data_IF_365160663152
#
_entry.id   IF_365160663152
#
_cell.length_a   1.000
_cell.length_b   1.000
_cell.length_c   1.000
_cell.angle_alpha   90.00
_cell.angle_beta   90.00
_cell.angle_gamma   90.00
#
_symmetry.space_group_name_H-M   'P 1'
#
loop_
_entity.id
_entity.type
_entity.pdbx_description
1 polymer ?
#
# COMPACT_ATOMS: atom_id res chain seq x y z
N UNK A 1 -8.55 -18.55 8.48
CA UNK A 1 -8.10 -18.15 9.35
C UNK A 1 -6.77 -17.18 9.32
N UNK A 2 -5.24 -17.83 10.18
CA UNK A 2 -4.39 -16.25 10.43
C UNK A 2 -3.45 -16.49 9.13
N UNK A 3 -3.78 -17.84 8.08
CA UNK A 3 -2.65 -17.77 7.19
C UNK A 3 -3.51 -16.58 6.29
N UNK A 4 -4.61 -16.59 6.16
CA UNK A 4 -5.35 -15.27 5.01
C UNK A 4 -5.72 -14.45 5.46
N UNK A 5 -5.35 -13.72 6.88
CA UNK A 5 -5.37 -12.99 7.79
C UNK A 5 -4.16 -11.88 7.74
N UNK A 6 -3.42 -12.99 7.52
CA UNK A 6 -1.72 -12.45 6.83
C UNK A 6 -1.53 -12.27 5.46
N UNK A 7 -2.34 -12.86 4.58
CA UNK A 7 -2.47 -13.00 3.03
C UNK A 7 -3.00 -11.21 2.78
N UNK A 8 -4.07 -11.29 3.64
CA UNK A 8 -5.28 -9.62 3.63
C UNK A 8 -3.98 -8.78 3.93
N UNK A 9 -3.62 -8.99 4.72
CA UNK A 9 -2.25 -7.52 5.19
C UNK A 9 -1.35 -7.58 4.05
N UNK A 10 -0.98 -8.54 3.70
CA UNK A 10 0.17 -8.20 2.75
C UNK A 10 -0.02 -7.69 1.37
N UNK A 11 -1.40 -7.88 0.79
CA UNK A 11 -2.21 -7.15 -0.23
C UNK A 11 -2.54 -5.66 0.24
N UNK A 12 -2.84 -5.31 1.15
CA UNK A 12 -3.48 -3.98 1.94
C UNK A 12 -2.07 -3.06 1.99
N UNK A 13 -0.72 -3.86 2.17
CA UNK A 13 0.42 -2.94 2.51
C UNK A 13 1.20 -2.79 1.35
N UNK A 14 0.81 -3.86 0.00
CA UNK A 14 1.12 -3.51 -1.06
C UNK A 14 0.64 -2.46 -2.10
N UNK A 15 -0.97 -2.50 -1.94
CA UNK A 15 -1.64 -1.52 -2.81
C UNK A 15 -0.63 -0.30 -2.32
N UNK A 16 -1.09 -0.26 -0.56
CA UNK A 16 -0.03 1.29 -0.10
C UNK A 16 0.83 1.41 -0.43
N UNK A 17 1.52 0.87 -0.59
CA UNK A 17 3.12 0.76 -1.37
C UNK A 17 3.38 1.68 -2.63
N UNK A 18 2.04 0.81 -3.64
CA UNK A 18 1.91 1.75 -5.17
C UNK A 18 1.43 2.40 -4.63
N UNK A 19 -0.17 2.90 -3.73
CA UNK A 19 -0.27 4.28 -3.45
C UNK A 19 0.12 5.37 -3.10
N UNK A 20 1.32 5.06 -2.42
CA UNK A 20 2.50 6.18 -1.72
C UNK A 20 3.61 6.72 -3.23
N UNK A 21 3.31 5.91 -3.89
CA UNK A 21 4.56 5.96 -4.80
C UNK A 21 3.62 6.76 -6.04
N UNK A 22 2.76 6.50 -6.14
CA UNK A 22 1.43 7.35 -7.28
C UNK A 22 1.43 8.92 -6.57
N UNK A 23 0.87 9.01 -5.01
CA UNK A 23 1.10 10.31 -4.10
C UNK A 23 2.76 11.10 -4.55
N UNK A 24 3.41 10.10 -3.95
CA UNK A 24 4.71 10.50 -4.38
C UNK A 24 5.00 11.24 -5.99
N UNK A 25 4.59 10.85 -7.09
CA UNK A 25 5.40 11.20 -8.20
C UNK A 25 4.05 12.64 -8.32
N UNK A 26 3.45 12.30 -7.92
CA UNK A 26 2.40 14.14 -7.42
C UNK A 26 3.21 15.55 -7.08
N UNK A 27 3.94 14.82 -5.67
CA UNK A 27 4.22 15.56 -4.78
C UNK A 27 5.42 15.83 -4.91
N UNK A 28 6.54 14.91 -4.85
CA UNK A 28 8.02 14.70 -4.82
C UNK A 28 8.92 14.76 -6.32
N UNK A 29 10.21 15.62 -5.72
CA UNK A 29 10.60 15.37 -6.81
C UNK A 29 11.58 13.60 -7.51
N UNK A 30 11.80 13.42 -8.42
CA UNK A 30 12.50 12.20 -8.31
C UNK A 30 13.20 11.79 -8.01
N UNK A 31 14.06 12.25 -7.25
CA UNK A 31 15.51 12.03 -6.39
C UNK A 31 15.01 11.47 -5.06
N UNK A 32 14.04 12.53 -4.43
CA UNK A 32 13.40 12.09 -3.24
C UNK A 32 12.21 10.83 -3.22
N UNK A 33 11.38 10.82 -4.41
CA UNK A 33 10.73 9.58 -4.93
C UNK A 33 11.78 8.40 -4.92
N UNK A 34 12.70 8.69 -5.55
CA UNK A 34 13.59 7.64 -5.76
C UNK A 34 14.40 7.06 -4.22
N UNK A 35 14.22 7.85 -3.21
CA UNK A 35 15.11 7.44 -2.01
C UNK A 35 14.06 6.79 -1.59
N UNK A 36 12.62 7.76 -0.76
CA UNK A 36 11.48 6.91 -0.37
C UNK A 36 10.69 5.94 -0.76
N UNK A 37 10.48 5.60 -1.93
CA UNK A 37 9.79 4.43 -2.48
C UNK A 37 10.32 3.23 -2.13
N UNK A 38 11.34 2.97 -2.53
CA UNK A 38 12.10 1.19 -2.15
C UNK A 38 12.40 1.74 -0.40
N UNK A 39 12.79 2.49 -0.08
CA UNK A 39 12.98 2.87 1.58
C UNK A 39 11.46 2.07 2.39
N UNK A 40 10.14 2.58 1.73
CA UNK A 40 9.31 2.66 2.55
C UNK A 40 8.72 0.79 1.89
N UNK A 41 9.13 0.19 0.73
CA UNK A 41 8.50 -0.95 0.13
C UNK A 41 9.16 -1.92 1.32
N UNK A 42 11.21 -1.79 1.47
CA UNK A 42 11.66 -2.61 2.50
C UNK A 42 11.54 -2.48 3.96
N UNK A 43 11.14 -1.18 3.99
CA UNK A 43 10.36 -1.04 5.38
C UNK A 43 8.81 -1.90 5.85
N UNK A 44 8.11 -2.02 5.03
CA UNK A 44 7.12 -2.49 5.28
C UNK A 44 7.11 -3.94 4.94
N UNK A 45 8.18 -4.86 3.88
CA UNK A 45 8.37 -5.84 3.92
C UNK A 45 9.30 -6.69 5.11
N UNK A 46 10.18 -6.12 5.99
CA UNK A 46 10.68 -6.43 6.96
C UNK A 46 9.86 -6.41 8.07
N UNK A 47 8.99 -5.19 8.32
CA UNK A 47 7.73 -5.13 9.52
C UNK A 47 6.62 -6.16 9.06
N UNK A 48 6.55 -6.86 8.08
CA UNK A 48 5.62 -8.18 7.65
C UNK A 48 5.92 -9.31 7.80
N UNK A 49 7.23 -9.40 7.43
CA UNK A 49 8.37 -11.09 7.66
C UNK A 49 7.98 -11.07 9.35
N UNK A 50 8.50 -10.14 9.83
CA UNK A 50 8.88 -10.66 11.58
C UNK A 50 6.89 -10.78 12.04
N UNK A 51 6.16 -10.16 11.73
CA UNK A 51 4.92 -10.34 12.43
C UNK A 51 4.37 -11.83 11.93
N UNK A 52 4.75 -12.30 9.93
CA UNK A 52 4.14 -13.15 9.35
C UNK A 52 5.14 -14.34 10.30
N UNK A 53 6.36 -14.18 10.69
CA UNK A 53 7.33 -15.13 11.21
C UNK A 53 6.43 -15.80 12.73
N UNK A 54 6.30 -14.64 13.34
CA UNK A 54 5.50 -15.06 14.69
C UNK A 54 3.93 -15.70 14.58
N UNK A 55 3.32 -15.36 13.42
CA UNK A 55 2.28 -15.42 13.10
C UNK A 55 2.06 -17.52 12.94
N UNK A 56 3.01 -17.74 11.45
CA UNK A 56 2.48 -18.12 10.60
C UNK A 56 3.94 -19.54 10.73
N UNK A 57 5.04 -19.36 11.29
CA UNK A 57 6.35 -19.52 11.77
C UNK A 57 7.22 -19.96 10.44
N UNK A 58 8.10 -19.91 10.34
CA UNK A 58 9.89 -19.74 9.67
C UNK A 58 9.02 -19.89 8.13
N UNK A 59 9.43 -19.05 7.50
CA UNK A 59 9.24 -18.45 6.37
C UNK A 59 10.24 -17.25 5.85
N UNK A 60 10.26 -17.17 4.32
CA UNK A 60 11.31 -16.15 3.22
C UNK A 60 9.86 -15.15 3.25
N UNK A 61 9.31 -14.21 4.29
CA UNK A 61 7.87 -13.54 3.66
C UNK A 61 8.52 -12.72 2.95
N UNK A 62 9.83 -11.90 3.72
CA UNK A 62 10.42 -10.46 3.28
C UNK A 62 10.77 -10.85 1.46
N UNK A 63 11.10 -12.10 1.26
CA UNK A 63 11.24 -12.09 -0.44
C UNK A 63 9.79 -12.11 -1.20
N UNK A 64 8.96 -12.92 -0.78
CA UNK A 64 7.63 -12.83 -1.45
C UNK A 64 6.40 -11.68 -1.44
N UNK A 65 6.68 -10.80 -0.22
CA UNK A 65 6.42 -9.47 0.07
C UNK A 65 7.16 -8.61 -1.35
N UNK A 66 7.90 -8.73 -1.46
CA UNK A 66 8.77 -8.22 -2.49
C UNK A 66 8.59 -8.39 -3.85
N UNK A 67 8.34 -9.71 -3.79
CA UNK A 67 8.11 -10.57 -5.15
C UNK A 67 6.70 -10.56 -5.84
N UNK A 68 6.20 -10.36 -4.84
CA UNK A 68 4.39 -10.09 -4.78
C UNK A 68 4.31 -8.29 -5.30
N UNK A 69 5.13 -7.64 -4.64
CA UNK A 69 4.73 -6.18 -4.86
C UNK A 69 5.20 -5.77 -5.94
N UNK A 70 6.30 -6.43 -7.26
CA UNK A 70 6.49 -6.43 -8.13
C UNK A 70 5.88 -6.37 -9.44
N UNK A 71 5.35 -8.05 -8.74
CA UNK A 71 4.43 -8.31 -9.81
C UNK A 71 3.11 -7.44 -9.62
N UNK A 72 2.64 -6.82 -8.62
CA UNK A 72 1.19 -6.30 -8.21
C UNK A 72 1.32 -4.90 -9.37
N UNK A 73 2.96 -4.03 -8.86
CA UNK A 73 2.88 -3.45 -9.54
C UNK A 73 2.86 -2.88 -11.23
N UNK A 74 3.42 -4.04 -11.70
CA UNK A 74 3.59 -4.43 -13.16
C UNK A 74 1.97 -4.21 -13.99
N UNK A 75 0.68 -4.67 -13.03
CA UNK A 75 -0.50 -4.01 -13.75
C UNK A 75 -1.15 -2.86 -13.10
N UNK A 76 -0.60 -2.78 -11.47
CA UNK A 76 -1.52 -1.20 -11.28
C UNK A 76 -0.44 0.00 -12.00
N UNK A 77 0.76 -0.15 -12.84
CA UNK A 77 1.41 0.90 -12.97
C UNK A 77 0.23 1.47 -14.01
N UNK A 78 -0.36 0.57 -14.85
CA UNK A 78 -1.22 0.51 -16.00
C UNK A 78 -3.01 1.09 -15.61
N UNK A 79 -3.16 1.12 -14.63
CA UNK A 79 -3.82 1.72 -13.92
C UNK A 79 -4.28 3.22 -13.23
N UNK A 80 -5.64 4.01 -13.57
CA UNK A 80 -5.58 5.31 -13.43
C UNK A 80 -5.25 5.36 -11.75
N UNK A 81 -4.64 6.81 -11.48
CA UNK A 81 -4.36 7.35 -10.25
C UNK A 81 -4.67 8.89 -10.50
N UNK A 82 -5.24 9.66 -9.61
CA UNK A 82 -5.53 11.18 -9.64
C UNK A 82 -5.99 11.63 -8.91
N UNK A 83 -6.01 12.73 -8.76
CA UNK A 83 -6.52 13.69 -7.54
C UNK A 83 -6.60 12.77 -5.96
N UNK A 84 -5.25 12.27 -6.21
CA UNK A 84 -4.99 11.94 -5.00
C UNK A 84 -5.52 10.42 -4.42
N UNK A 85 -6.31 10.13 -5.49
CA UNK A 85 -7.26 8.96 -5.56
C UNK A 85 -6.94 7.87 -6.44
N UNK A 86 -6.98 6.06 -6.19
CA UNK A 86 -6.94 5.18 -7.06
C UNK A 86 -8.34 5.51 -7.78
N UNK A 87 -7.86 4.96 -9.63
CA UNK A 87 -9.13 4.84 -10.18
C UNK A 87 -9.77 3.79 -10.09
N UNK A 88 -10.76 3.61 -10.98
CA UNK A 88 -11.80 2.17 -10.93
C UNK A 88 -10.30 1.10 -10.88
N UNK A 89 -10.11 0.96 -11.76
CA UNK A 89 -9.14 -0.41 -12.33
C UNK A 89 -8.25 -0.30 -11.61
N UNK A 90 -7.59 0.32 -10.63
CA UNK A 90 -6.96 0.06 -9.63
C UNK A 90 -7.57 -0.61 -8.26
N UNK A 91 -8.66 -0.39 -8.07
CA UNK A 91 -9.62 -0.87 -7.20
C UNK A 91 -9.83 -1.65 -7.26
N UNK A 92 -10.64 -2.31 -8.62
CA UNK A 92 -11.13 -3.60 -9.13
C UNK A 92 -10.10 -4.45 -9.34
N UNK A 93 -8.52 -3.89 -9.68
CA UNK A 93 -7.40 -5.13 -9.53
C UNK A 93 -7.12 -5.94 -8.61
N UNK A 94 -7.12 -4.43 -7.02
CA UNK A 94 -6.96 -4.62 -5.52
C UNK A 94 -7.42 -5.64 -4.87
N UNK A 95 -9.21 -5.05 -5.51
CA UNK A 95 -10.53 -6.10 -4.98
C UNK A 95 -10.50 -7.50 -5.08
N UNK A 96 -10.13 -7.95 -6.29
CA UNK A 96 -9.49 -8.75 -7.49
C UNK A 96 -8.82 -10.14 -6.11
N UNK A 97 -7.28 -8.98 -6.00
CA UNK A 97 -6.63 -10.30 -4.73
C UNK A 97 -7.30 -10.55 -3.70
N UNK A 98 -7.83 -9.63 -2.94
CA UNK A 98 -8.28 -9.89 -1.92
C UNK A 98 -9.30 -11.01 -1.68
N UNK A 99 -10.44 -10.89 -2.98
CA UNK A 99 -11.53 -11.59 -2.91
C UNK A 99 -10.20 -12.81 -3.33
N UNK A 100 -9.52 -13.06 -4.22
CA UNK A 100 -8.90 -14.23 -4.52
C UNK A 100 -8.35 -14.92 -2.84
N UNK A 101 -8.11 -14.02 -2.22
CA UNK A 101 -7.89 -14.57 -0.86
C UNK A 101 -8.89 -15.33 0.41
N UNK A 102 -9.95 -14.27 0.19
CA UNK A 102 -11.01 -14.76 0.88
C UNK A 102 -11.77 -15.99 0.25
N UNK A 103 -12.00 -16.01 -1.05
CA UNK A 103 -12.65 -16.76 -1.46
C UNK A 103 -14.22 -16.61 -1.55
N UNK A 104 -14.79 -17.28 -2.26
CA UNK A 104 -16.15 -16.88 -2.48
C UNK A 104 -17.36 -17.53 -1.84
N UNK A 105 -17.37 -17.46 -1.05
CA UNK A 105 -18.90 -18.15 0.03
C UNK A 105 -19.29 -16.98 0.55
N UNK A 106 -20.47 -17.47 0.76
CA UNK A 106 -21.49 -16.49 1.09
C UNK A 106 -21.08 -15.45 2.48
N UNK A 107 -20.09 -15.84 3.02
CA UNK A 107 -19.84 -14.81 3.85
C UNK A 107 -18.91 -13.46 3.00
N UNK A 108 -18.26 -13.99 2.17
CA UNK A 108 -16.94 -12.92 1.45
C UNK A 108 -17.95 -12.39 0.29
N UNK A 109 -19.30 -12.54 0.01
CA UNK A 109 -19.93 -12.14 -1.05
C UNK A 109 -19.73 -10.74 -1.19
N UNK A 110 -19.40 -9.70 -0.52
CA UNK A 110 -19.56 -8.36 -0.49
C UNK A 110 -18.04 -7.80 -0.04
N UNK A 111 -17.02 -8.67 0.09
CA UNK A 111 -15.26 -8.31 0.40
C UNK A 111 -15.17 -7.24 -1.29
N UNK A 112 -15.22 -7.29 -1.82
CA UNK A 112 -15.48 -6.60 -3.62
C UNK A 112 -15.74 -5.04 -3.20
N UNK A 113 -16.88 -5.27 -3.31
CA UNK A 113 -17.82 -3.94 -2.64
C UNK A 113 -17.36 -3.36 -1.57
N UNK A 114 -16.91 -3.92 -0.48
CA UNK A 114 -16.62 -3.02 0.39
C UNK A 114 -15.22 -2.63 0.65
N UNK A 115 -14.15 -3.57 -0.67
CA UNK A 115 -12.61 -3.12 -1.13
C UNK A 115 -13.09 -1.99 -2.24
N UNK A 116 -13.36 -1.79 -2.93
CA UNK A 116 -13.52 -1.12 -3.74
C UNK A 116 -14.18 0.33 -3.28
N UNK A 117 -15.44 0.02 -2.24
CA UNK A 117 -16.15 1.72 -2.13
C UNK A 117 -15.73 2.10 -1.11
N UNK A 118 -15.17 1.63 -0.23
CA UNK A 118 -15.21 2.39 1.72
C UNK A 118 -13.20 1.82 2.15
N UNK A 119 -13.13 0.23 1.93
CA UNK A 119 -11.64 -0.05 2.34
C UNK A 119 -10.96 1.00 1.19
N UNK A 120 -10.55 0.73 0.00
CA UNK A 120 -9.54 1.38 -0.96
C UNK A 120 -9.66 2.84 -0.63
N UNK A 121 -10.57 3.42 -1.03
CA UNK A 121 -10.55 5.02 -1.42
C UNK A 121 -10.19 5.48 0.36
N UNK A 122 -10.58 4.91 1.62
CA UNK A 122 -10.60 5.74 2.67
C UNK A 122 -8.74 5.34 3.39
N UNK A 123 -8.75 4.37 2.73
CA UNK A 123 -6.83 4.29 3.04
C UNK A 123 -5.88 4.80 2.36
N UNK A 124 -6.24 4.95 0.70
CA UNK A 124 -5.51 6.14 0.40
C UNK A 124 -5.70 7.24 0.71
N UNK A 125 -7.31 7.93 1.41
CA UNK A 125 -6.69 9.53 1.97
C UNK A 125 -6.18 9.50 2.90
N UNK A 126 -6.20 8.21 3.95
CA UNK A 126 -5.30 8.06 5.12
C UNK A 126 -4.14 8.28 4.83
N UNK A 127 -3.41 7.59 3.72
CA UNK A 127 -2.04 7.91 3.58
C UNK A 127 -1.82 8.81 3.05
N UNK A 128 -2.22 9.85 2.34
CA UNK A 128 -2.09 11.11 1.30
C UNK A 128 -1.88 12.18 2.52
N UNK A 129 -3.04 12.49 3.40
CA UNK A 129 -3.10 13.04 4.11
C UNK A 129 -1.60 12.67 5.45
N UNK A 130 -1.27 11.28 6.02
CA UNK A 130 -0.05 11.30 6.53
C UNK A 130 0.90 11.64 5.78
N UNK A 131 1.13 11.54 4.38
CA UNK A 131 1.91 12.24 3.45
C UNK A 131 2.43 13.85 3.43
N UNK A 132 1.47 14.27 3.08
CA UNK A 132 1.51 15.70 3.21
C UNK A 132 2.04 16.40 4.74
N UNK A 133 1.78 15.67 5.90
CA UNK A 133 1.94 16.37 6.98
C UNK A 133 3.32 16.12 7.22
N UNK A 134 4.12 15.05 6.85
CA UNK A 134 5.54 14.69 6.54
C UNK A 134 6.58 15.82 5.98
N UNK A 135 5.23 16.50 5.12
CA UNK A 135 5.78 17.37 3.93
C UNK A 135 6.07 18.84 4.83
N UNK A 136 4.82 18.90 5.49
CA UNK A 136 4.41 20.67 6.04
C UNK A 136 5.19 20.38 7.32
N UNK A 137 5.53 19.47 7.90
CA UNK A 137 6.66 19.67 9.10
C UNK A 137 8.20 19.79 8.85
N UNK A 138 8.51 19.79 7.72
CA UNK A 138 9.65 19.78 7.19
C UNK A 138 10.28 21.57 6.91
N UNK A 139 8.77 22.02 6.22
CA UNK A 139 8.61 23.32 5.64
C UNK A 139 8.83 24.07 7.27
N UNK A 140 8.14 23.92 8.32
CA UNK A 140 7.97 24.68 9.77
C UNK A 140 9.38 24.62 10.31
N UNK A 141 10.28 23.62 10.63
CA UNK A 141 11.68 23.72 10.78
C UNK A 141 12.63 24.46 10.18
N UNK A 142 12.15 24.53 9.39
CA UNK A 142 13.28 25.45 8.06
C UNK A 142 13.39 27.13 8.80
N UNK A 143 11.99 27.66 9.02
CA UNK A 143 11.62 28.99 9.38
C UNK A 143 11.97 29.41 10.98
N UNK A 144 12.06 28.64 11.35
CA UNK A 144 13.14 28.61 12.98
C UNK A 144 14.42 28.26 13.67
N UNK A 145 14.98 28.34 12.91
CA UNK A 145 16.33 28.33 12.46
C UNK A 145 17.03 29.43 11.89
N UNK A 146 16.37 30.15 11.44
CA UNK A 146 16.83 31.94 11.19
C UNK A 146 16.11 32.96 11.98
N UNK A 147 16.76 32.75 13.51
CA UNK A 147 16.71 34.19 14.01
C UNK A 147 18.12 34.54 14.77
#
# INVERSE_FOLDING_TARGET
>A
DDVQRVAVIREYLIFLVHAADRLAFDNLEQADRAALVPALALACARQFHRNAVEVLGSGDYQAQFIETLNRRNGHYGECSFGEGLPGYALLRAFSDHIQAIMGNDQTNRWVMDQVMDIDGPDVVRQLAKSMSNLHADKTKGAKTSST
#
